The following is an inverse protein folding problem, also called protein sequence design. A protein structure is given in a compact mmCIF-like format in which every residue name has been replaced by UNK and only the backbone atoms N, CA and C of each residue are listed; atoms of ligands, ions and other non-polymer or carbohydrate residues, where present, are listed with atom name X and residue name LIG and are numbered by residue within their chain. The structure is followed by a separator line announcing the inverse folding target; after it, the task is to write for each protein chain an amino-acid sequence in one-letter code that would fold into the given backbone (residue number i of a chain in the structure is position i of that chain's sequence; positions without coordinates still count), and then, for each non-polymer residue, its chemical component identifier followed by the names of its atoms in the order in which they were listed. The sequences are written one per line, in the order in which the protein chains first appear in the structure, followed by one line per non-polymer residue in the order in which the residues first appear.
data_IF_761833989366
#
_entry.id   IF_761833989366
#
_cell.length_a   1.000
_cell.length_b   1.000
_cell.length_c   1.000
_cell.angle_alpha   90.00
_cell.angle_beta   90.00
_cell.angle_gamma   90.00
#
_symmetry.space_group_name_H-M   'P 1'
#
loop_
_entity.id
_entity.type
_entity.pdbx_description
1 polymer ?
#
# COMPACT_ATOMS: atom_id res chain seq x y z
N UNK A 1 -35.61 18.70 -73.42
CA UNK A 1 -33.98 18.42 -72.78
C UNK A 1 -34.02 19.53 -71.30
N UNK A 2 -33.97 18.83 -70.34
CA UNK A 2 -33.84 19.55 -68.67
C UNK A 2 -33.03 18.33 -67.94
N UNK A 3 -31.63 18.67 -67.93
CA UNK A 3 -30.17 18.33 -66.92
C UNK A 3 -30.65 19.29 -66.03
N UNK A 4 -30.87 18.31 -65.27
CA UNK A 4 -30.43 18.91 -63.28
C UNK A 4 -28.78 18.61 -63.22
N UNK A 5 -28.29 18.59 -62.24
CA UNK A 5 -26.95 18.68 -62.21
C UNK A 5 -27.22 19.03 -60.89
N UNK A 6 -27.25 17.79 -59.89
CA UNK A 6 -27.01 17.76 -58.30
C UNK A 6 -25.50 18.19 -58.11
N UNK A 7 -25.42 19.32 -56.89
CA UNK A 7 -24.04 19.50 -56.56
C UNK A 7 -24.19 18.72 -55.17
N UNK A 8 -23.54 17.71 -54.41
CA UNK A 8 -23.55 17.08 -53.48
C UNK A 8 -22.03 17.75 -52.48
N UNK A 9 -22.52 18.11 -51.47
CA UNK A 9 -21.78 19.49 -50.66
C UNK A 9 -21.26 17.89 -49.37
N UNK A 10 -19.98 17.51 -49.99
CA UNK A 10 -19.12 16.77 -48.64
C UNK A 10 -18.74 17.51 -47.46
N UNK A 11 -19.62 17.69 -46.05
CA UNK A 11 -19.02 18.15 -44.88
C UNK A 11 -18.00 17.01 -44.56
N UNK A 12 -16.60 17.47 -44.48
CA UNK A 12 -15.82 16.77 -43.60
C UNK A 12 -15.62 17.11 -42.29
N UNK A 13 -16.01 16.38 -41.98
CA UNK A 13 -16.19 16.48 -40.03
C UNK A 13 -14.75 15.72 -39.98
N UNK A 14 -14.18 16.80 -39.53
CA UNK A 14 -12.40 16.69 -38.35
C UNK A 14 -12.26 15.98 -37.13
N UNK A 15 -12.36 14.86 -36.90
CA UNK A 15 -12.19 14.59 -35.48
C UNK A 15 -11.21 14.88 -35.15
N UNK A 16 -11.11 15.78 -34.16
CA UNK A 16 -9.78 15.83 -33.76
C UNK A 16 -10.20 15.15 -32.11
N UNK A 17 -8.87 14.00 -32.46
CA UNK A 17 -8.88 13.43 -31.06
C UNK A 17 -7.94 14.01 -30.13
N UNK A 18 -8.74 13.98 -28.96
CA UNK A 18 -8.11 14.67 -27.69
C UNK A 18 -7.10 13.68 -27.25
N UNK A 19 -6.25 13.78 -26.97
CA UNK A 19 -5.31 13.43 -26.41
C UNK A 19 -5.41 13.77 -24.91
N UNK A 20 -6.04 12.37 -24.12
CA UNK A 20 -6.06 12.82 -22.73
C UNK A 20 -4.59 13.10 -22.14
N UNK A 21 -4.25 13.86 -21.47
CA UNK A 21 -2.96 13.94 -20.99
C UNK A 21 -2.96 13.25 -19.61
N UNK A 22 -2.94 12.36 -20.04
CA UNK A 22 -2.26 11.03 -18.74
C UNK A 22 -1.71 12.27 -17.71
N UNK A 23 -2.49 13.03 -16.62
CA UNK A 23 -1.59 13.38 -15.41
C UNK A 23 -0.49 12.15 -15.01
N UNK A 24 0.97 12.44 -15.02
CA UNK A 24 2.01 11.88 -14.59
C UNK A 24 1.60 11.84 -12.98
N UNK A 25 1.47 10.44 -12.66
CA UNK A 25 1.51 9.93 -11.69
C UNK A 25 2.93 10.11 -10.46
N UNK A 26 2.78 10.76 -9.69
CA UNK A 26 3.89 10.99 -8.27
C UNK A 26 3.88 9.55 -7.46
N UNK A 27 5.17 9.41 -7.04
CA UNK A 27 5.45 8.31 -6.22
C UNK A 27 4.75 8.53 -5.14
N UNK A 28 4.21 9.79 -4.25
CA UNK A 28 3.69 9.85 -3.11
C UNK A 28 4.18 11.16 -2.63
N UNK A 29 3.03 11.84 -2.06
CA UNK A 29 3.47 12.58 -1.16
C UNK A 29 3.73 12.94 0.18
N UNK A 30 4.40 13.84 0.87
CA UNK A 30 5.12 13.01 2.46
C UNK A 30 3.62 13.53 3.37
N UNK A 31 3.30 12.71 4.20
CA UNK A 31 2.32 13.22 5.02
C UNK A 31 2.56 14.18 5.82
N UNK A 32 3.43 14.66 6.05
CA UNK A 32 3.73 15.13 7.02
C UNK A 32 3.80 17.52 6.46
N UNK A 33 3.47 17.40 5.48
CA UNK A 33 3.71 18.62 4.47
C UNK A 33 2.67 19.11 4.52
N UNK A 34 1.43 18.11 5.13
CA UNK A 34 0.02 19.26 5.18
C UNK A 34 -1.05 18.52 6.48
N UNK A 35 0.28 18.38 7.25
CA UNK A 35 -0.86 17.77 8.82
C UNK A 35 -0.48 16.61 9.26
N UNK A 36 -0.97 15.50 8.09
CA UNK A 36 -0.15 14.11 8.23
C UNK A 36 0.69 13.67 9.15
N UNK A 37 0.96 12.44 9.26
CA UNK A 37 2.47 11.51 9.50
C UNK A 37 2.45 10.38 8.78
N UNK A 38 3.81 9.90 9.28
CA UNK A 38 4.29 8.70 8.86
C UNK A 38 4.17 7.32 10.13
N UNK A 39 2.83 7.88 10.74
CA UNK A 39 2.56 7.19 11.74
C UNK A 39 0.99 6.89 12.27
N UNK A 40 0.38 5.99 12.54
CA UNK A 40 -0.97 5.59 12.15
C UNK A 40 -1.35 5.83 13.79
N UNK A 41 -2.68 5.52 13.99
CA UNK A 41 -2.87 5.20 15.61
C UNK A 41 -3.02 4.03 16.26
N UNK A 42 -1.94 3.76 16.63
CA UNK A 42 -2.40 2.43 17.75
C UNK A 42 -3.04 3.09 19.29
N UNK A 43 -3.63 4.30 19.46
CA UNK A 43 -4.08 4.66 20.55
C UNK A 43 -2.75 4.79 21.41
N UNK A 44 -3.48 5.27 22.50
CA UNK A 44 -2.17 6.21 23.81
C UNK A 44 -1.42 7.47 23.21
N UNK A 45 -1.59 7.90 21.73
CA UNK A 45 -1.04 9.01 21.39
C UNK A 45 0.21 8.51 20.43
N UNK A 46 0.25 6.66 20.29
CA UNK A 46 1.45 6.11 19.57
C UNK A 46 0.92 5.43 18.26
N UNK A 47 1.57 5.20 17.58
CA UNK A 47 1.83 4.63 16.42
C UNK A 47 2.29 3.50 15.60
N UNK A 48 2.14 2.76 14.72
CA UNK A 48 2.88 2.04 13.80
C UNK A 48 3.25 2.65 13.02
N UNK A 49 4.61 2.66 12.54
CA UNK A 49 4.95 3.45 11.14
C UNK A 49 4.79 2.93 10.19
N UNK A 50 4.18 3.76 9.32
CA UNK A 50 3.93 3.73 7.91
C UNK A 50 5.04 3.85 7.14
N UNK A 51 5.78 2.20 7.38
CA UNK A 51 7.34 2.10 6.76
C UNK A 51 7.10 1.60 5.70
N UNK A 52 6.60 0.95 4.98
CA UNK A 52 6.10 0.78 3.13
C UNK A 52 5.24 1.74 2.57
N UNK A 53 5.98 2.04 1.34
CA UNK A 53 5.07 3.31 0.31
C UNK A 53 5.22 2.18 -1.11
N UNK A 54 4.02 1.41 -1.75
CA UNK A 54 3.87 1.42 -3.22
C UNK A 54 3.60 2.78 -3.48
N UNK A 55 4.05 3.02 -4.65
CA UNK A 55 4.27 4.00 -5.36
C UNK A 55 3.32 4.26 -6.37
N UNK A 56 2.85 5.42 -6.15
CA UNK A 56 1.73 5.99 -7.32
C UNK A 56 2.28 5.53 -8.76
N UNK A 57 3.30 5.52 -8.82
CA UNK A 57 4.26 5.23 -9.86
C UNK A 57 4.02 3.81 -10.59
N UNK A 58 3.76 2.46 -9.59
CA UNK A 58 2.73 1.06 -10.01
C UNK A 58 2.12 1.28 -11.35
N UNK A 59 1.75 0.16 -11.90
CA UNK A 59 0.76 -0.25 -12.42
C UNK A 59 -0.33 0.42 -12.00
N UNK A 60 -1.35 0.79 -12.58
CA UNK A 60 -2.50 1.56 -12.14
C UNK A 60 -3.67 0.23 -11.17
N UNK A 61 -3.56 -1.05 -11.98
CA UNK A 61 -4.17 -1.91 -11.92
C UNK A 61 -3.42 -2.57 -9.89
N UNK A 62 -2.29 -2.49 -9.63
CA UNK A 62 -2.12 -2.75 -8.50
C UNK A 62 -2.64 -1.68 -7.50
N UNK A 63 -2.66 -0.04 -7.65
CA UNK A 63 -3.40 0.67 -7.09
C UNK A 63 -4.66 0.84 -6.46
N UNK A 64 -5.47 -0.49 -6.82
CA UNK A 64 -6.50 -1.21 -6.21
C UNK A 64 -6.74 -1.90 -5.63
N UNK A 65 -8.07 -1.96 -4.97
CA UNK A 65 -7.99 -3.20 -3.46
C UNK A 65 -7.73 -4.21 -3.71
N UNK A 66 -8.42 -4.97 -4.89
CA UNK A 66 -8.04 -6.19 -5.34
C UNK A 66 -6.74 -6.23 -5.59
N UNK A 67 -6.27 -5.60 -6.72
CA UNK A 67 -4.79 -5.54 -7.45
C UNK A 67 -3.61 -5.47 -6.55
N UNK A 68 -3.65 -4.72 -4.97
CA UNK A 68 -3.49 -4.75 -4.25
C UNK A 68 -3.00 -6.17 -3.27
N UNK A 69 -4.30 -7.06 -3.55
CA UNK A 69 -4.68 -7.94 -2.17
C UNK A 69 -3.96 -8.78 -3.63
N UNK A 70 -4.17 -9.09 -4.61
CA UNK A 70 -3.38 -10.09 -5.47
C UNK A 70 -2.13 -10.06 -5.65
N UNK A 71 -1.50 -9.42 -5.33
CA UNK A 71 -0.01 -9.00 -5.16
C UNK A 71 0.35 -9.14 -3.69
N UNK A 72 -0.11 -9.00 -2.99
CA UNK A 72 0.24 -8.94 -1.39
C UNK A 72 0.62 -10.71 -1.29
N UNK A 73 -0.93 -11.47 -2.00
CA UNK A 73 -0.71 -13.04 -1.98
C UNK A 73 0.17 -13.35 -3.01
N UNK A 74 0.72 -12.43 -3.81
CA UNK A 74 2.41 -12.92 -4.89
C UNK A 74 3.14 -13.13 -3.91
N UNK A 75 3.51 -12.55 -2.71
CA UNK A 75 4.49 -12.31 -1.83
C UNK A 75 4.38 -12.38 -0.43
N UNK A 76 2.99 -13.33 -0.04
CA UNK A 76 3.10 -14.30 0.82
C UNK A 76 2.00 -13.59 1.95
N UNK A 77 0.90 -12.54 1.48
CA UNK A 77 -0.21 -11.99 2.45
C UNK A 77 -1.45 -12.77 2.05
N UNK A 78 -2.36 -12.58 3.07
CA UNK A 78 -3.24 -13.26 2.71
C UNK A 78 -4.70 -12.72 3.91
N UNK A 79 -5.58 -12.20 3.76
CA UNK A 79 -6.76 -11.65 4.51
C UNK A 79 -6.46 -12.83 6.00
N UNK A 80 -6.85 -12.23 7.16
CA UNK A 80 -7.12 -12.96 7.97
C UNK A 80 -8.41 -14.03 8.25
N UNK A 81 -7.32 -15.19 9.24
CA UNK A 81 -7.93 -16.57 9.64
C UNK A 81 -9.57 -16.23 10.19
N UNK A 82 -10.79 -16.11 9.36
CA UNK A 82 -12.14 -16.23 10.37
C UNK A 82 -12.10 -14.77 10.77
N UNK A 83 -11.96 -14.29 10.58
CA UNK A 83 -11.80 -12.71 11.26
C UNK A 83 -11.90 -12.33 12.45
N UNK A 84 -10.56 -13.61 13.66
CA UNK A 84 -9.98 -13.06 14.27
C UNK A 84 -8.88 -12.44 14.57
N UNK A 85 -9.51 -10.92 14.85
CA UNK A 85 -8.59 -10.07 15.22
C UNK A 85 -8.49 -9.67 16.40
N UNK A 86 -7.42 -9.12 17.04
CA UNK A 86 -6.99 -8.96 18.34
C UNK A 86 -6.90 -6.97 18.05
N UNK A 87 -7.61 -6.51 18.28
CA UNK A 87 -7.59 -5.13 18.68
C UNK A 87 -8.35 -4.57 17.87
N UNK A 88 -8.59 -3.15 17.70
CA UNK A 88 -9.54 -2.09 16.72
C UNK A 88 -8.76 -1.26 15.67
N UNK A 89 -9.95 -1.14 14.84
CA UNK A 89 -9.23 -0.66 13.25
C UNK A 89 -8.17 0.23 13.65
N UNK A 90 -7.10 0.71 13.07
CA UNK A 90 -6.09 1.82 13.19
C UNK A 90 -6.64 2.70 12.19
N UNK A 91 -6.40 4.01 12.83
CA UNK A 91 -6.46 5.05 11.68
C UNK A 91 -5.50 6.04 11.04
N UNK A 92 -4.90 6.55 10.26
CA UNK A 92 -4.01 7.31 9.65
C UNK A 92 -4.66 8.52 8.82
N UNK A 93 -3.92 9.79 9.22
CA UNK A 93 -3.93 11.14 8.27
C UNK A 93 -2.86 11.04 7.40
N UNK A 94 -2.77 11.01 6.15
CA UNK A 94 -2.05 11.03 4.66
C UNK A 94 -1.58 12.19 4.72
N UNK A 95 -2.25 13.24 5.17
CA UNK A 95 -2.07 14.56 4.65
C UNK A 95 -2.30 14.81 2.44
N UNK A 96 -3.52 14.35 3.25
CA UNK A 96 -4.06 14.23 1.64
C UNK A 96 -5.17 15.28 1.35
N UNK A 97 -5.81 15.34 2.63
CA UNK A 97 -6.98 16.05 3.02
C UNK A 97 -8.19 15.63 3.67
N UNK A 98 -7.83 14.27 3.58
CA UNK A 98 -8.72 13.22 3.91
C UNK A 98 -9.29 13.86 5.86
N UNK A 99 -7.77 13.69 6.78
CA UNK A 99 -7.86 13.79 7.98
C UNK A 99 -7.48 12.30 8.14
N UNK A 100 -7.84 11.47 9.26
CA UNK A 100 -7.81 10.49 9.93
C UNK A 100 -8.87 9.64 9.44
N UNK A 101 -8.29 8.61 8.37
CA UNK A 101 -9.37 7.55 8.14
C UNK A 101 -8.61 6.25 8.84
N UNK A 102 -9.82 5.08 8.84
CA UNK A 102 -9.37 4.04 9.14
C UNK A 102 -8.50 3.08 7.76
N UNK A 103 -7.76 2.15 8.56
CA UNK A 103 -7.28 1.28 7.14
C UNK A 103 -8.76 0.77 6.58
N UNK A 104 -7.87 0.44 5.32
CA UNK A 104 -8.35 -0.48 3.98
C UNK A 104 -8.59 -1.80 4.45
N UNK A 105 -7.62 -2.18 4.75
CA UNK A 105 -7.21 -3.81 5.39
C UNK A 105 -6.16 -3.91 6.30
N UNK A 106 -6.07 -5.14 6.37
CA UNK A 106 -5.10 -5.47 7.47
C UNK A 106 -5.08 -7.38 6.80
N UNK A 107 -3.93 -7.31 6.48
CA UNK A 107 -3.28 -8.79 5.90
C UNK A 107 -2.03 -9.28 6.83
N UNK A 108 -2.14 -10.78 7.04
CA UNK A 108 -1.30 -11.34 7.96
C UNK A 108 -0.57 -12.62 6.95
N UNK A 109 0.64 -12.78 7.20
CA UNK A 109 1.38 -13.85 6.28
C UNK A 109 1.01 -14.86 6.68
N UNK A 110 0.96 -15.44 5.24
CA UNK A 110 0.10 -16.53 5.05
C UNK A 110 1.07 -18.41 5.01
N UNK A 111 1.90 -17.93 5.07
CA UNK A 111 2.74 -19.40 5.13
C UNK A 111 2.78 -20.29 3.92
N UNK A 112 2.47 -19.95 2.46
CA UNK A 112 2.23 -19.96 1.12
C UNK A 112 0.83 -21.32 1.08
N UNK A 113 -0.06 -20.53 2.41
CA UNK A 113 -1.34 -21.13 1.97
C UNK A 113 -2.51 -20.46 2.76
N UNK A 114 -2.77 -19.55 1.50
CA UNK A 114 -4.16 -18.95 1.59
C UNK A 114 -5.34 -19.55 2.73
N UNK A 115 -5.43 -18.72 3.85
CA UNK A 115 -7.13 -19.20 4.60
C UNK A 115 -6.18 -20.11 6.10
N UNK A 116 -5.39 -20.99 5.58
CA UNK A 116 -5.41 -22.25 6.85
C UNK A 116 -4.07 -21.43 7.33
N UNK A 117 -2.84 -20.68 6.52
CA UNK A 117 -1.55 -20.37 7.24
C UNK A 117 -1.98 -18.97 8.03
N UNK A 118 -2.74 -18.49 7.32
CA UNK A 118 -3.30 -17.12 8.32
C UNK A 118 -3.88 -17.72 9.84
N UNK A 119 -4.80 -18.92 9.59
CA UNK A 119 -4.85 -19.57 10.86
C UNK A 119 -3.71 -19.97 11.63
N UNK A 120 -2.21 -20.10 11.17
CA UNK A 120 -0.89 -20.52 12.00
C UNK A 120 -0.24 -19.28 12.29
N UNK A 121 -0.51 -17.83 11.21
CA UNK A 121 -0.14 -16.92 12.17
C UNK A 121 -0.65 -16.72 13.88
N UNK A 122 -1.67 -16.55 13.33
CA UNK A 122 -2.49 -16.43 14.93
C UNK A 122 -1.90 -17.22 15.58
N UNK A 123 -1.42 -18.39 15.78
CA UNK A 123 -0.87 -19.49 16.51
C UNK A 123 0.68 -19.15 16.47
N UNK A 124 1.42 -18.86 15.59
CA UNK A 124 3.13 -19.05 15.84
C UNK A 124 3.56 -17.45 15.22
N UNK A 125 3.24 -16.43 15.07
CA UNK A 125 3.39 -15.18 14.98
C UNK A 125 4.46 -14.88 13.47
N UNK A 126 3.89 -13.76 12.68
CA UNK A 126 4.53 -13.14 11.69
C UNK A 126 4.41 -12.06 11.38
N UNK A 127 4.38 -11.84 10.07
CA UNK A 127 4.70 -10.24 9.31
C UNK A 127 3.09 -10.33 9.29
N UNK A 128 2.73 -8.79 9.65
CA UNK A 128 1.15 -8.51 9.34
C UNK A 128 1.70 -6.72 8.24
N UNK A 129 0.15 -6.69 7.99
CA UNK A 129 0.40 -5.38 7.39
C UNK A 129 -0.90 -4.70 7.23
N UNK A 130 -1.08 -3.46 7.75
CA UNK A 130 -2.12 -2.18 7.86
C UNK A 130 -2.07 -1.38 5.98
N UNK A 131 -3.29 -1.43 5.78
CA UNK A 131 -3.13 -0.52 4.64
C UNK A 131 -3.95 1.06 4.64
N UNK A 132 -3.60 1.74 3.62
CA UNK A 132 -3.76 3.07 3.50
C UNK A 132 -3.51 4.05 2.45
N UNK A 133 -4.46 4.40 1.60
CA UNK A 133 -4.53 4.99 0.26
C UNK A 133 -4.35 6.70 0.44
N UNK A 134 -3.25 7.09 -0.45
CA UNK A 134 -3.37 8.37 -0.39
C UNK A 134 -4.16 8.95 -1.80
N UNK A 135 -5.59 9.26 -1.18
CA UNK A 135 -5.99 9.50 -2.20
C UNK A 135 -7.38 10.87 -2.27
N UNK A 136 -6.29 11.53 -1.29
CA UNK A 136 -7.74 12.83 -0.80
C UNK A 136 -7.03 14.10 -1.73
N UNK A 137 -8.12 15.07 -1.57
CA UNK A 137 -7.94 16.19 -2.95
C UNK A 137 -6.79 17.16 -2.80
N UNK A 138 -5.95 17.18 -2.12
CA UNK A 138 -5.14 17.98 -1.44
C UNK A 138 -3.81 17.15 -1.53
N UNK A 139 -3.53 15.92 -1.92
CA UNK A 139 -2.27 15.35 -1.78
C UNK A 139 -2.54 13.98 -2.40
N UNK A 140 -3.47 13.75 -3.73
CA UNK A 140 -3.70 12.37 -4.60
C UNK A 140 -2.26 11.97 -5.34
N UNK A 141 -2.08 11.25 -5.22
CA UNK A 141 -1.14 9.94 -5.49
C UNK A 141 -1.43 9.12 -6.28
N UNK A 142 -2.58 8.28 -5.40
CA UNK A 142 -2.86 6.91 -5.53
C UNK A 142 -1.65 5.85 -4.75
N UNK A 143 -0.89 6.38 -4.03
CA UNK A 143 0.04 5.32 -3.44
C UNK A 143 -0.62 5.07 -2.41
N UNK A 144 0.06 3.86 -2.16
CA UNK A 144 -0.90 2.62 -0.81
C UNK A 144 0.59 2.77 0.09
N UNK A 145 -0.25 3.33 1.34
CA UNK A 145 0.90 3.30 2.39
C UNK A 145 0.72 2.02 3.49
N UNK A 146 1.46 1.15 4.35
CA UNK A 146 1.69 0.37 4.75
C UNK A 146 2.24 0.63 5.98
N UNK A 147 1.52 0.18 6.83
CA UNK A 147 2.10 -0.15 8.88
C UNK A 147 2.51 -1.35 8.43
N UNK A 148 3.41 -1.95 8.08
CA UNK A 148 4.23 -3.47 8.65
C UNK A 148 5.05 -3.85 9.56
N UNK A 149 4.79 -4.92 10.35
CA UNK A 149 5.54 -5.44 11.80
C UNK A 149 5.50 -6.97 11.84
N UNK A 150 6.51 -7.33 12.81
CA UNK A 150 6.83 -8.90 13.00
C UNK A 150 6.09 -8.81 14.47
N UNK A 151 4.94 -9.60 14.41
CA UNK A 151 4.45 -10.05 15.67
C UNK A 151 5.27 -11.10 16.30
N UNK A 152 5.10 -11.59 17.51
CA UNK A 152 5.06 -13.00 18.47
C UNK A 152 3.86 -13.78 18.31
N UNK A 153 3.78 -14.80 18.93
CA UNK A 153 2.50 -15.68 18.72
C UNK A 153 1.30 -15.33 19.48
N UNK A 154 0.15 -15.68 19.23
CA UNK A 154 -1.03 -15.98 20.42
C UNK A 154 -0.46 -16.00 21.94
N UNK A 155 0.68 -16.90 22.56
CA UNK A 155 1.30 -17.44 23.62
C UNK A 155 1.58 -15.51 23.99
N UNK A 156 1.99 -15.05 23.46
CA UNK A 156 2.62 -13.62 23.28
C UNK A 156 1.84 -12.67 23.00
N UNK A 157 0.54 -12.82 23.10
CA UNK A 157 -0.50 -12.00 22.61
C UNK A 157 -0.26 -11.25 21.72
N UNK A 158 0.40 -11.88 20.23
CA UNK A 158 0.92 -10.70 19.21
C UNK A 158 1.66 -9.90 19.52
N UNK A 159 2.29 -9.58 20.65
CA UNK A 159 3.48 -8.54 21.12
C UNK A 159 4.34 -8.83 19.47
N UNK A 160 4.56 -7.05 19.30
CA UNK A 160 5.56 -7.06 18.27
C UNK A 160 6.98 -7.18 19.02
N UNK A 161 7.90 -7.85 18.08
CA UNK A 161 8.65 -8.44 18.44
C UNK A 161 9.64 -8.08 18.97
N UNK A 162 10.68 -7.80 19.51
CA UNK A 162 12.06 -6.37 19.44
C UNK A 162 12.71 -6.35 17.53
N UNK A 163 12.69 -5.10 17.38
CA UNK A 163 12.75 -4.72 16.32
C UNK A 163 12.35 -4.99 15.00
N UNK A 164 10.76 -5.63 15.39
CA UNK A 164 9.63 -6.05 14.43
C UNK A 164 9.14 -5.12 13.82
N UNK A 165 9.33 -3.42 13.74
CA UNK A 165 8.57 -2.96 12.73
C UNK A 165 10.07 -2.91 11.76
N UNK A 166 11.12 -3.08 12.13
CA UNK A 166 12.25 -2.89 11.23
C UNK A 166 12.35 -4.01 9.89
N UNK A 167 12.02 -5.31 11.00
CA UNK A 167 12.31 -6.46 10.69
C UNK A 167 11.07 -7.02 9.72
N UNK A 168 9.81 -6.49 10.38
CA UNK A 168 8.72 -6.84 9.31
C UNK A 168 8.84 -5.92 8.01
N UNK A 169 9.46 -4.15 7.76
CA UNK A 169 9.64 -4.09 6.58
C UNK A 169 10.51 -4.51 5.78
N UNK A 170 11.75 -5.16 6.40
CA UNK A 170 12.84 -5.50 5.67
C UNK A 170 12.15 -7.05 4.78
N UNK A 171 11.29 -7.62 5.41
CA UNK A 171 11.16 -9.05 4.90
C UNK A 171 10.21 -8.79 3.83
N UNK A 172 8.60 -7.92 3.93
CA UNK A 172 8.23 -7.68 2.81
C UNK A 172 8.79 -7.47 1.89
N UNK A 173 9.39 -6.06 1.92
CA UNK A 173 10.42 -5.68 0.82
C UNK A 173 11.36 -6.90 0.04
N UNK A 174 11.88 -7.81 0.64
CA UNK A 174 12.63 -9.15 0.33
C UNK A 174 11.93 -9.82 -0.60
N UNK A 175 10.83 -10.04 0.09
CA UNK A 175 9.26 -10.84 -0.83
C UNK A 175 8.81 -9.56 -1.89
N UNK A 176 8.76 -9.11 -1.77
CA UNK A 176 8.59 -8.37 -3.13
C UNK A 176 9.54 -8.00 -4.03
N UNK A 177 10.69 -7.94 -3.85
CA UNK A 177 11.62 -7.23 -5.29
C UNK A 177 11.79 -8.25 -5.82
N UNK A 178 12.18 -7.92 -7.44
CA UNK A 178 12.34 -8.94 -8.18
C UNK A 178 10.73 -9.29 -9.07
N UNK A 179 10.88 -10.52 -9.26
CA UNK A 179 9.66 -11.12 -10.23
C UNK A 179 8.77 -11.79 -9.08
N UNK A 180 7.56 -11.67 -9.08
CA UNK A 180 6.30 -12.63 -8.39
C UNK A 180 5.38 -13.06 -9.11
N UNK A 181 4.41 -13.75 -9.02
CA UNK A 181 3.30 -14.26 -10.15
C UNK A 181 2.43 -14.77 -8.46
N UNK A 182 1.24 -14.78 -9.57
CA UNK A 182 0.03 -15.64 -8.22
C UNK A 182 -0.87 -15.51 -9.43
N UNK A 183 -1.86 -16.29 -10.02
CA UNK A 183 -3.49 -16.25 -10.23
C UNK A 183 -2.89 -15.97 -12.07
N UNK A 184 -2.09 -16.22 -12.79
CA UNK A 184 -1.75 -15.96 -13.79
C UNK A 184 -1.06 -14.66 -14.20
N UNK A 185 -1.37 -13.08 -13.15
CA UNK A 185 -0.55 -12.32 -13.16
C UNK A 185 1.06 -12.69 -12.67
N UNK A 186 1.95 -11.54 -13.39
CA UNK A 186 3.15 -11.23 -13.21
C UNK A 186 3.37 -9.97 -12.77
N UNK A 187 4.28 -10.16 -11.81
CA UNK A 187 4.87 -8.54 -11.36
C UNK A 187 6.40 -8.33 -11.60
N UNK A 188 6.57 -6.95 -11.37
CA UNK A 188 8.09 -6.75 -11.42
C UNK A 188 8.35 -5.76 -10.74
N UNK A 189 8.83 -5.52 -9.32
CA UNK A 189 9.36 -4.94 -8.36
C UNK A 189 10.41 -4.49 -8.22
N UNK A 190 10.33 -3.16 -8.28
CA UNK A 190 11.54 -2.33 -7.55
C UNK A 190 11.70 -2.00 -6.01
N UNK A 191 12.56 -1.79 -5.71
CA UNK A 191 12.75 -0.95 -4.25
C UNK A 191 13.52 0.36 -3.95
N UNK A 192 13.21 0.97 -3.21
CA UNK A 192 14.35 1.95 -2.48
C UNK A 192 14.51 2.80 -1.55
N UNK A 193 15.21 2.61 -0.29
CA UNK A 193 14.77 3.55 0.58
C UNK A 193 14.92 4.73 0.65
N UNK A 194 13.97 5.51 1.30
CA UNK A 194 14.04 6.42 1.77
C UNK A 194 13.53 6.91 2.95
N UNK A 195 14.88 8.10 3.56
CA UNK A 195 14.69 8.81 4.71
C UNK A 195 14.12 10.07 5.05
N UNK A 196 14.06 10.25 6.63
CA UNK A 196 13.41 11.78 6.30
C UNK A 196 12.07 12.02 6.64
N UNK A 197 11.09 10.96 6.30
CA UNK A 197 9.85 10.80 6.68
C UNK A 197 9.35 10.70 7.83
N UNK A 198 10.04 9.75 8.69
CA UNK A 198 9.80 9.58 9.93
C UNK A 198 11.06 9.38 10.82
N UNK A 199 11.45 9.99 11.82
CA UNK A 199 12.93 10.25 12.43
C UNK A 199 13.18 8.64 13.32
N UNK A 200 14.13 8.39 12.98
CA UNK A 200 14.59 7.10 13.93
C UNK A 200 14.63 7.75 15.47
N UNK A 201 14.33 6.49 16.22
CA UNK A 201 14.24 5.96 17.49
C UNK A 201 12.83 5.92 17.33
N UNK A 202 12.39 5.67 18.80
CA UNK A 202 11.44 5.55 19.28
C UNK A 202 10.07 6.42 19.46
N UNK A 203 10.36 7.57 19.29
CA UNK A 203 9.71 9.15 19.17
C UNK A 203 7.97 9.06 18.81
N UNK A 204 7.32 8.23 19.68
CA UNK A 204 5.51 8.38 18.93
C UNK A 204 5.08 6.90 18.22
N UNK A 205 6.20 6.20 18.57
CA UNK A 205 6.14 4.54 17.93
C UNK A 205 5.70 3.96 19.22
N UNK A 206 4.71 3.39 18.20
CA UNK A 206 4.52 2.00 19.44
C UNK A 206 5.37 0.99 20.00
N UNK A 207 4.76 0.31 21.27
CA UNK A 207 5.48 -0.52 22.13
C UNK A 207 7.34 0.09 22.94
N UNK A 208 7.52 1.25 22.28
CA UNK A 208 9.00 1.69 22.89
C UNK A 208 10.10 1.03 21.37
N UNK A 209 9.59 0.81 20.32
CA UNK A 209 10.28 -0.11 19.64
C UNK A 209 11.21 1.36 18.56
N UNK A 210 12.76 1.38 18.69
CA UNK A 210 13.00 2.10 18.00
C UNK A 210 13.16 1.21 16.21
N UNK A 211 12.85 2.62 15.52
CA UNK A 211 12.84 2.22 14.08
C UNK A 211 14.18 3.16 13.34
N UNK A 212 14.60 2.59 12.51
CA UNK A 212 15.78 2.67 11.83
C UNK A 212 15.37 4.40 10.88
N UNK A 213 14.23 4.25 11.09
CA UNK A 213 13.61 5.67 10.27
C UNK A 213 14.00 5.69 8.67
N UNK A 214 14.02 4.67 8.37
CA UNK A 214 13.75 3.92 6.80
C UNK A 214 12.35 3.76 6.31
N UNK A 215 12.13 4.42 5.12
CA UNK A 215 10.37 3.69 4.87
C UNK A 215 10.65 3.11 3.65
N UNK A 216 10.55 2.10 2.95
CA UNK A 216 10.69 1.48 1.80
C UNK A 216 9.65 1.48 0.96
N UNK A 217 10.38 2.51 -0.25
CA UNK A 217 9.16 2.25 -1.42
C UNK A 217 9.38 1.56 -2.54
N UNK A 218 8.40 0.81 -2.87
CA UNK A 218 8.27 -0.43 -4.01
C UNK A 218 7.57 0.81 -5.31
N UNK A 219 8.35 0.00 -6.10
CA UNK A 219 7.32 0.29 -7.36
C UNK A 219 7.04 -1.23 -8.39
N UNK A 220 6.24 -1.35 -8.12
CA UNK A 220 5.13 -2.31 -8.77
C UNK A 220 4.71 -2.30 -10.04
N UNK A 221 5.58 -3.34 -10.91
CA UNK A 221 5.02 -3.29 -12.68
C UNK A 221 4.25 -4.61 -12.85
N UNK A 222 2.98 -4.73 -13.61
CA UNK A 222 2.53 -6.17 -14.33
C UNK A 222 2.89 -5.97 -16.01
N UNK A 223 3.87 -7.33 -15.84
CA UNK A 223 4.77 -7.73 -16.86
C UNK A 223 4.04 -8.75 -17.81
#
# INVERSE_FOLDING_TARGET
MFSSTLFALAAQASFILASTVSKRSVAYYDPSANGGSMLNNAGSNLGEPLNIIISGESSPAVLTYDGFYNFAQAIGFSEECLGFHLGGPQSANLGDGNGWVNQTTELRWDYGSTGLGTCFESLIGGNHLRLYIQNGAQANSGALFLAVSKEEDVSKSHTIIPDGYDVGRNELATAAIGKTSINGVKYSTTAKNVTGLLAAGTAGVNHNIATDGITTLLTVTIV
#
